data_IF_346132098861
#
_entry.id   IF_346132098861
#
_cell.length_a   1.000
_cell.length_b   1.000
_cell.length_c   1.000
_cell.angle_alpha   90.00
_cell.angle_beta   90.00
_cell.angle_gamma   90.00
#
_symmetry.space_group_name_H-M   'P 1'
#
loop_
_entity.id
_entity.type
_entity.pdbx_description
1 polymer ?
#
# COMPACT_ATOMS: atom_id res chain seq x y z
N UNK A 1 5.49 3.01 4.40
CA UNK A 1 4.53 2.26 3.86
C UNK A 1 4.30 0.95 5.10
N UNK A 2 5.28 0.54 5.53
CA UNK A 2 5.47 -0.59 6.54
C UNK A 2 6.00 0.24 7.56
N UNK A 3 6.71 1.27 8.17
CA UNK A 3 6.47 1.90 9.19
C UNK A 3 5.05 2.93 9.56
N UNK A 4 4.29 3.35 8.41
CA UNK A 4 3.04 4.00 9.10
C UNK A 4 2.29 2.56 9.66
N UNK A 5 2.16 0.99 9.02
CA UNK A 5 1.67 0.64 9.45
C UNK A 5 1.57 0.04 10.99
N UNK A 6 2.77 -0.33 11.45
CA UNK A 6 3.27 -0.49 12.95
C UNK A 6 3.01 0.57 13.95
N UNK A 7 3.44 2.00 13.40
CA UNK A 7 2.99 2.57 14.15
C UNK A 7 1.68 3.09 14.60
N UNK A 8 0.86 3.15 13.19
CA UNK A 8 -0.54 3.56 13.51
C UNK A 8 -1.94 2.48 13.56
N UNK A 9 -1.61 1.38 12.91
CA UNK A 9 -2.27 0.09 13.03
C UNK A 9 -1.91 -1.26 13.42
N UNK A 10 -0.80 -1.61 13.76
CA UNK A 10 -0.65 -2.71 14.55
C UNK A 10 -0.51 -2.34 15.77
N UNK A 11 -1.32 -3.49 16.64
CA UNK A 11 -1.30 -3.35 18.36
C UNK A 11 -0.01 -4.12 18.84
N UNK A 12 1.01 -4.19 18.17
CA UNK A 12 2.28 -4.63 18.82
C UNK A 12 3.23 -3.37 18.28
N UNK A 13 3.34 -2.49 18.44
CA UNK A 13 3.96 -1.76 18.32
C UNK A 13 5.45 -1.67 19.04
N UNK A 14 4.85 -1.72 20.55
CA UNK A 14 6.53 -1.99 21.46
C UNK A 14 7.26 -3.03 20.88
N UNK A 15 6.71 -4.50 20.25
CA UNK A 15 7.16 -5.38 19.66
C UNK A 15 8.29 -5.29 18.84
N UNK A 16 7.89 -4.19 17.68
CA UNK A 16 9.07 -3.69 17.57
C UNK A 16 10.06 -2.87 17.47
N UNK A 17 9.72 -2.19 18.76
CA UNK A 17 10.87 -1.09 19.46
C UNK A 17 12.25 -2.23 20.10
N UNK A 18 11.65 -3.52 20.88
CA UNK A 18 12.35 -4.37 21.41
C UNK A 18 12.99 -5.14 20.33
N UNK A 19 12.67 -5.10 18.81
CA UNK A 19 12.98 -5.86 18.00
C UNK A 19 12.93 -5.36 16.55
N UNK A 20 14.05 -4.67 16.63
CA UNK A 20 13.68 -3.73 14.99
C UNK A 20 13.19 -4.48 14.13
N UNK A 21 14.55 -5.59 13.76
CA UNK A 21 14.77 -6.18 12.87
C UNK A 21 13.48 -6.75 12.16
N UNK A 22 12.54 -7.15 12.86
CA UNK A 22 11.09 -7.52 12.87
C UNK A 22 10.49 -7.22 11.71
N UNK A 23 10.29 -5.36 11.38
CA UNK A 23 9.73 -5.02 10.74
C UNK A 23 10.03 -5.45 9.39
N UNK A 24 10.98 -5.79 8.78
CA UNK A 24 11.56 -6.10 7.95
C UNK A 24 11.57 -8.26 7.37
N UNK A 25 11.21 -8.53 8.75
CA UNK A 25 10.82 -10.30 8.55
C UNK A 25 9.62 -10.73 7.86
N UNK A 26 10.09 -11.50 6.50
CA UNK A 26 8.91 -11.81 5.99
C UNK A 26 8.42 -13.08 6.29
N UNK A 27 8.84 -14.00 7.46
CA UNK A 27 8.04 -15.24 7.67
C UNK A 27 7.23 -14.99 9.17
N UNK A 28 6.29 -15.66 9.19
CA UNK A 28 5.55 -16.40 10.13
C UNK A 28 5.77 -16.94 10.45
N UNK A 29 5.71 -17.66 11.71
CA UNK A 29 5.94 -19.30 12.57
C UNK A 29 6.91 -20.30 11.42
N UNK A 30 8.40 -19.82 11.00
CA UNK A 30 9.25 -20.29 10.09
C UNK A 30 8.38 -20.40 8.55
N UNK A 31 7.23 -19.66 8.07
CA UNK A 31 7.12 -20.19 6.82
C UNK A 31 7.07 -18.45 6.50
N UNK A 32 7.82 -18.65 5.12
CA UNK A 32 7.45 -17.46 4.03
C UNK A 32 6.24 -16.95 3.41
N UNK A 33 5.70 -15.72 4.29
CA UNK A 33 4.32 -15.49 3.98
C UNK A 33 4.53 -14.13 2.91
N UNK A 34 5.94 -13.05 3.10
CA UNK A 34 6.42 -12.43 2.38
C UNK A 34 6.04 -10.84 3.14
N UNK A 35 6.92 -9.66 3.11
CA UNK A 35 6.04 -8.66 4.12
C UNK A 35 4.75 -7.97 4.01
N UNK A 36 3.96 -8.51 5.00
CA UNK A 36 2.71 -8.03 5.32
C UNK A 36 2.28 -6.91 6.07
N UNK A 37 1.12 -6.16 5.93
CA UNK A 37 0.84 -5.08 6.88
C UNK A 37 1.37 -3.80 6.05
N UNK A 38 0.74 -2.91 5.33
CA UNK A 38 0.99 -2.20 4.91
C UNK A 38 0.05 -1.02 4.70
N UNK A 39 0.93 0.42 5.38
CA UNK A 39 -0.56 1.68 5.43
C UNK A 39 -0.18 2.67 3.86
N UNK A 40 -1.33 2.59 3.36
CA UNK A 40 -1.17 3.29 2.21
C UNK A 40 -1.17 4.74 2.41
N UNK A 41 -1.75 5.84 4.24
CA UNK A 41 -1.27 6.84 4.36
C UNK A 41 0.13 7.07 4.81
N UNK A 42 0.99 5.62 5.45
CA UNK A 42 2.48 5.77 5.47
C UNK A 42 3.08 5.63 4.31
N UNK A 43 2.50 5.16 3.36
CA UNK A 43 2.99 5.27 1.39
C UNK A 43 3.19 6.66 1.60
N UNK A 44 1.91 7.47 1.31
CA UNK A 44 1.90 9.07 1.29
C UNK A 44 2.76 10.37 1.97
N UNK A 45 2.55 9.67 3.15
CA UNK A 45 3.74 10.57 4.06
C UNK A 45 5.08 10.19 3.92
N UNK A 46 5.65 9.18 3.54
CA UNK A 46 6.94 8.76 3.98
C UNK A 46 7.12 9.41 1.73
N UNK A 47 5.92 9.42 0.77
CA UNK A 47 7.12 9.80 0.01
C UNK A 47 6.73 11.72 -0.94
N UNK A 48 6.30 12.14 0.62
CA UNK A 48 5.81 13.49 0.95
C UNK A 48 7.63 13.96 1.20
N UNK A 49 7.47 13.17 2.37
CA UNK A 49 8.94 13.71 3.13
C UNK A 49 10.10 13.47 2.51
N UNK A 50 10.30 11.88 1.31
CA UNK A 50 11.42 11.68 0.57
C UNK A 50 11.64 12.67 -0.36
N UNK A 51 10.57 12.93 -0.93
CA UNK A 51 10.26 14.41 -1.98
C UNK A 51 11.07 15.90 -1.58
N UNK A 52 10.31 16.17 -0.55
CA UNK A 52 11.12 17.27 0.31
C UNK A 52 12.38 17.29 0.24
N UNK A 53 12.84 16.00 0.90
CA UNK A 53 14.21 16.34 1.43
C UNK A 53 15.24 16.08 -0.22
N UNK A 54 14.60 15.03 -0.84
CA UNK A 54 15.44 15.61 -2.58
C UNK A 54 15.37 16.61 -2.76
N UNK A 55 14.36 17.39 -3.29
CA UNK A 55 14.26 18.57 -3.68
C UNK A 55 15.16 19.95 -2.72
N UNK A 56 15.10 19.63 -1.50
CA UNK A 56 15.69 20.39 -0.36
C UNK A 56 17.79 19.83 -0.73
N UNK A 57 17.90 18.79 -1.08
CA UNK A 57 19.02 18.63 -1.00
C UNK A 57 20.18 19.01 -2.87
N UNK A 58 18.78 18.73 -3.63
CA UNK A 58 19.40 18.63 -4.71
C UNK A 58 18.86 20.85 -5.40
N UNK A 59 18.19 21.29 -4.93
CA UNK A 59 17.69 22.48 -4.38
C UNK A 59 16.90 22.36 -6.00
N UNK A 60 15.93 21.60 -6.04
CA UNK A 60 14.82 21.62 -7.52
C UNK A 60 14.00 21.62 -6.97
N UNK A 61 12.69 21.93 -7.93
CA UNK A 61 11.19 22.13 -7.48
C UNK A 61 10.36 21.26 -7.36
N UNK A 62 10.00 20.83 -6.44
CA UNK A 62 9.45 19.82 -6.06
C UNK A 62 7.76 19.91 -6.99
N UNK A 63 7.52 20.92 -7.44
CA UNK A 63 6.42 20.93 -8.52
C UNK A 63 6.10 19.54 -9.53
N UNK A 64 7.92 19.96 -9.98
CA UNK A 64 7.85 19.10 -11.18
C UNK A 64 7.82 17.12 -10.44
N UNK A 65 8.00 17.17 -9.23
CA UNK A 65 7.89 15.38 -9.03
C UNK A 65 6.10 15.34 -8.86
N UNK A 66 5.38 16.30 -8.95
CA UNK A 66 4.34 15.79 -8.66
C UNK A 66 3.47 16.07 -9.66
N UNK A 67 3.76 16.78 -11.15
CA UNK A 67 3.27 16.16 -11.89
C UNK A 67 3.50 15.20 -12.56
N UNK A 68 4.86 14.73 -12.04
CA UNK A 68 5.62 13.19 -12.47
C UNK A 68 4.39 12.14 -12.01
N UNK A 69 4.14 12.36 -10.67
CA UNK A 69 3.37 11.65 -9.95
C UNK A 69 1.77 11.74 -10.23
N UNK A 70 1.69 12.74 -11.19
CA UNK A 70 0.07 12.81 -11.92
C UNK A 70 -0.08 11.85 -12.81
N UNK A 71 1.25 11.74 -13.57
CA UNK A 71 1.06 10.60 -14.59
C UNK A 71 1.18 9.52 -14.09
N UNK A 72 2.19 8.51 -13.01
CA UNK A 72 2.07 7.52 -12.96
C UNK A 72 1.46 7.04 -11.81
N UNK A 73 0.53 7.95 -11.16
CA UNK A 73 -0.29 7.42 -10.24
C UNK A 73 -1.65 6.39 -10.84
N UNK A 74 -2.46 7.00 -11.71
CA UNK A 74 -3.43 6.15 -12.31
C UNK A 74 -2.81 5.02 -12.92
N UNK A 75 -1.75 4.97 -14.03
CA UNK A 75 -1.49 3.70 -13.93
C UNK A 75 -1.04 2.82 -13.30
N UNK A 76 -0.49 2.94 -11.95
CA UNK A 76 -0.02 2.17 -10.48
C UNK A 76 -1.94 1.88 -10.02
N UNK A 77 -2.46 2.81 -9.83
CA UNK A 77 -3.95 2.28 -9.78
C UNK A 77 -4.49 1.58 -10.81
N UNK A 78 -4.48 1.73 -11.66
CA UNK A 78 -4.96 0.68 -13.00
C UNK A 78 -4.28 -0.87 -12.30
N UNK A 79 -3.15 -1.10 -12.42
CA UNK A 79 -2.61 -2.10 -11.93
C UNK A 79 -2.77 -2.83 -10.76
N UNK A 80 -3.21 -1.89 -9.13
CA UNK A 80 -3.40 -2.27 -8.22
C UNK A 80 -4.77 -2.81 -8.71
N UNK A 81 -5.75 -1.91 -9.08
CA UNK A 81 -7.50 -2.43 -9.60
C UNK A 81 -7.45 -3.59 -9.79
N UNK A 82 -6.38 -4.09 -11.05
CA UNK A 82 -6.74 -5.47 -11.58
C UNK A 82 -6.16 -6.51 -10.44
N UNK A 83 -5.20 -6.31 -9.48
CA UNK A 83 -4.68 -6.74 -8.76
C UNK A 83 -5.98 -7.18 -7.52
N UNK A 84 -6.82 -6.33 -7.24
CA UNK A 84 -8.09 -6.26 -6.30
C UNK A 84 -8.87 -6.93 -7.04
N UNK A 85 -9.41 -7.01 -7.95
CA UNK A 85 -9.98 -7.92 -8.91
C UNK A 85 -9.69 -9.34 -8.84
N UNK A 86 -8.16 -9.92 -9.19
CA UNK A 86 -7.54 -11.31 -9.09
C UNK A 86 -7.95 -11.79 -7.78
N UNK A 87 -7.64 -10.96 -7.13
CA UNK A 87 -7.45 -11.33 -5.56
C UNK A 87 -9.09 -11.54 -5.48
N UNK A 88 -9.96 -11.04 -5.26
CA UNK A 88 -11.57 -11.33 -5.07
C UNK A 88 -11.34 -9.99 -4.13
N UNK A 89 -10.79 -9.26 -3.87
CA UNK A 89 -10.90 -7.92 -2.88
C UNK A 89 -11.66 -6.49 -3.34
N UNK A 90 -11.89 -5.46 -2.79
CA UNK A 90 -12.21 -4.47 -2.93
C UNK A 90 -13.44 -4.60 -4.33
N UNK A 91 -14.09 -5.47 -3.98
CA UNK A 91 -15.43 -5.67 -5.22
C UNK A 91 -16.64 -4.74 -4.71
N UNK A 92 -17.58 -5.21 -5.92
CA UNK A 92 -19.02 -4.20 -5.88
C UNK A 92 -19.77 -4.20 -4.50
N UNK A 93 -20.85 -3.93 -4.80
CA UNK A 93 -22.50 -4.73 -4.26
C UNK A 93 -22.87 -5.77 -5.21
N UNK A 94 -23.85 -6.57 -4.33
CA UNK A 94 -24.82 -7.24 -5.23
C UNK A 94 -25.32 -6.82 -6.15
N UNK A 95 -25.33 -7.46 -7.00
CA UNK A 95 -25.86 -7.17 -8.35
C UNK A 95 -26.84 -8.07 -9.16
N UNK A 96 -27.49 -7.26 -10.26
CA UNK A 96 -27.58 -8.62 -11.22
C UNK A 96 -27.54 -8.58 -12.63
N UNK A 97 -26.70 -7.58 -12.79
CA UNK A 97 -26.49 -7.32 -14.10
C UNK A 97 -25.44 -8.33 -15.24
N UNK A 98 -25.84 -8.77 -16.13
CA UNK A 98 -24.45 -9.89 -16.83
C UNK A 98 -22.92 -9.92 -17.07
N UNK A 99 -22.65 -8.57 -16.62
CA UNK A 99 -21.27 -8.50 -16.36
C UNK A 99 -20.51 -8.78 -15.02
N UNK A 100 -21.70 -8.78 -13.70
CA UNK A 100 -20.97 -8.79 -12.40
C UNK A 100 -19.96 -10.16 -12.59
N UNK A 101 -19.26 -10.62 -11.34
CA UNK A 101 -18.65 -11.69 -10.89
C UNK A 101 -19.36 -12.46 -9.44
N UNK A 102 -18.84 -13.50 -9.61
CA UNK A 102 -18.93 -13.83 -8.65
C UNK A 102 -17.88 -14.09 -7.38
N UNK A 103 -17.97 -13.75 -6.52
CA UNK A 103 -17.06 -13.59 -5.16
C UNK A 103 -17.82 -14.71 -3.87
N UNK A 104 -17.23 -15.63 -3.54
CA UNK A 104 -18.11 -16.13 -2.62
C UNK A 104 -19.46 -17.16 -2.58
N UNK A 105 -19.64 -17.17 -4.06
CA UNK A 105 -20.83 -17.37 -4.30
C UNK A 105 -21.99 -16.51 -4.55
N UNK A 106 -21.59 -15.20 -4.36
CA UNK A 106 -22.56 -14.21 -4.60
C UNK A 106 -21.98 -13.14 -5.81
N UNK A 107 -22.93 -13.00 -6.80
CA UNK A 107 -23.09 -12.31 -7.77
C UNK A 107 -23.00 -10.85 -7.52
N UNK A 108 -22.06 -10.11 -7.81
CA UNK A 108 -21.01 -8.83 -7.50
C UNK A 108 -20.96 -8.18 -8.78
#
# INVERSE_FOLDING_TARGET
ARLGYILIYDANTMYYITHPWQIFNPYINGEFVGIRGMSYHGAIIGFLIATLLFCKKYKTNPWIFLDLVALSVPLAYVFGRIGNFLNQELFGRITNVPWGIYVDGVLR
#
